data_IF_202484367893
#
_entry.id   IF_202484367893
#
_cell.length_a   1.000
_cell.length_b   1.000
_cell.length_c   1.000
_cell.angle_alpha   90.00
_cell.angle_beta   90.00
_cell.angle_gamma   90.00
#
_symmetry.space_group_name_H-M   'P 1'
#
loop_
_entity.id
_entity.type
_entity.pdbx_description
1 polymer ?
#
# COMPACT_ATOMS: atom_id res chain seq x y z
N UNK A 1 -6.82 15.21 7.20
CA UNK A 1 -5.36 14.76 7.03
C UNK A 1 -6.00 13.05 6.89
N UNK A 2 -6.59 12.30 7.82
CA UNK A 2 -6.36 10.67 7.86
C UNK A 2 -7.00 10.28 6.37
N UNK A 3 -8.05 10.69 5.62
CA UNK A 3 -8.33 10.07 4.39
C UNK A 3 -6.84 9.94 3.34
N UNK A 4 -5.97 10.66 3.57
CA UNK A 4 -4.97 10.35 2.72
C UNK A 4 -4.29 9.36 3.03
N UNK A 5 -4.49 8.75 3.99
CA UNK A 5 -4.10 6.64 4.75
C UNK A 5 -4.98 6.19 3.76
N UNK A 6 -5.43 6.51 3.03
CA UNK A 6 -6.56 5.29 1.92
C UNK A 6 -5.89 5.71 1.06
N UNK A 7 -5.21 6.58 0.12
CA UNK A 7 -4.29 6.81 -0.79
C UNK A 7 -3.73 5.37 -1.38
N UNK A 8 -2.62 4.77 -0.61
CA UNK A 8 -2.00 3.56 -1.10
C UNK A 8 -3.26 2.49 -1.42
N UNK A 9 -4.05 2.46 -0.54
CA UNK A 9 -5.31 1.33 -1.08
C UNK A 9 -5.67 1.59 -2.70
N UNK A 10 -6.52 2.90 -2.68
CA UNK A 10 -6.32 3.27 -4.07
C UNK A 10 -5.18 3.37 -4.93
N UNK A 11 -4.18 3.78 -4.96
CA UNK A 11 -3.15 3.38 -5.77
C UNK A 11 -2.40 2.27 -6.26
N UNK A 12 -2.60 0.86 -5.34
CA UNK A 12 -3.04 -0.54 -5.36
C UNK A 12 -3.77 -0.88 -6.46
N UNK A 13 -5.40 -0.47 -6.43
CA UNK A 13 -6.40 -0.68 -6.92
C UNK A 13 -6.37 0.07 -8.23
N UNK A 14 -5.34 0.98 -8.69
CA UNK A 14 -5.43 1.13 -10.08
C UNK A 14 -4.15 1.02 -10.64
N UNK A 15 -3.14 -0.03 -9.66
CA UNK A 15 -2.06 -0.61 -10.11
C UNK A 15 -2.27 -1.77 -10.90
N UNK A 16 -3.74 -2.85 -10.31
CA UNK A 16 -4.63 -3.99 -10.61
C UNK A 16 -4.98 -3.50 -11.46
N UNK A 17 -6.16 -2.42 -11.93
CA UNK A 17 -6.84 -1.64 -13.01
C UNK A 17 -5.66 -1.93 -14.14
N UNK A 18 -4.39 -1.35 -14.38
CA UNK A 18 -3.33 -1.05 -15.59
C UNK A 18 -2.90 -2.03 -15.80
N UNK A 19 -3.04 -3.58 -14.57
CA UNK A 19 -2.33 -5.29 -15.23
C UNK A 19 -0.75 -4.95 -14.78
N UNK A 20 -0.82 -3.98 -13.58
CA UNK A 20 0.58 -4.25 -12.44
C UNK A 20 0.86 -5.56 -11.90
N UNK A 21 1.38 -6.23 -11.80
CA UNK A 21 1.29 -7.31 -10.57
C UNK A 21 0.47 -8.42 -10.98
N UNK A 22 0.53 -9.47 -10.55
CA UNK A 22 0.22 -11.01 -11.16
C UNK A 22 -1.50 -11.23 -10.18
N UNK A 23 -2.47 -11.51 -10.94
CA UNK A 23 -3.67 -11.43 -11.19
C UNK A 23 -4.17 -12.67 -10.09
N UNK A 24 -3.86 -12.69 -9.09
CA UNK A 24 -3.42 -14.27 -8.23
C UNK A 24 -4.32 -13.77 -6.37
N UNK A 25 -4.65 -15.04 -5.70
CA UNK A 25 -5.07 -14.71 -4.34
C UNK A 25 -4.21 -13.89 -3.38
N UNK A 26 -2.75 -13.97 -3.97
CA UNK A 26 -2.14 -13.06 -3.33
C UNK A 26 -2.44 -11.99 -3.22
N UNK A 27 -3.18 -11.33 -4.60
CA UNK A 27 -3.15 -9.71 -4.14
C UNK A 27 -4.23 -9.00 -3.47
N UNK A 28 -5.66 -10.20 -3.13
CA UNK A 28 -6.79 -9.64 -2.50
C UNK A 28 -5.77 -9.68 -1.07
N UNK A 29 -4.59 -10.33 -0.58
CA UNK A 29 -4.18 -10.39 0.35
C UNK A 29 -2.90 -9.14 0.60
N UNK A 30 -2.49 -8.53 -0.13
CA UNK A 30 -1.81 -7.61 -0.16
C UNK A 30 -2.93 -6.59 0.33
N UNK A 31 -3.77 -6.23 -0.73
CA UNK A 31 -4.75 -5.14 -0.62
C UNK A 31 -5.44 -4.73 0.80
N UNK A 32 -5.47 -6.02 1.43
CA UNK A 32 -5.71 -6.56 2.42
C UNK A 32 -4.62 -5.71 3.87
N UNK A 33 -3.56 -6.32 3.37
CA UNK A 33 -2.02 -5.97 4.33
C UNK A 33 -2.11 -4.44 4.53
N UNK A 34 -1.63 -3.68 2.96
CA UNK A 34 -1.89 -2.69 3.17
C UNK A 34 -2.81 -1.83 3.82
N UNK A 35 -3.66 -1.83 3.67
CA UNK A 35 -5.13 -1.30 4.58
C UNK A 35 -5.11 -1.79 6.07
N UNK A 36 -4.83 -2.80 6.08
CA UNK A 36 -4.61 -2.74 7.89
C UNK A 36 -3.11 -1.55 8.10
N UNK A 37 -2.17 -1.72 7.35
CA UNK A 37 -1.05 -1.25 7.65
C UNK A 37 -1.11 0.53 7.35
N UNK A 38 -2.08 0.86 6.35
CA UNK A 38 -2.37 2.31 6.98
C UNK A 38 -3.48 2.96 7.84
N UNK A 39 -4.24 1.78 8.47
CA UNK A 39 -5.08 2.17 9.37
C UNK A 39 -4.17 2.24 11.06
N UNK A 40 -3.40 1.63 11.21
CA UNK A 40 -1.74 1.20 12.18
C UNK A 40 -1.17 2.36 12.04
N UNK A 41 -0.92 2.83 10.64
CA UNK A 41 -0.42 4.31 10.67
C UNK A 41 -1.16 5.39 11.03
N UNK A 42 -2.52 5.16 11.12
CA UNK A 42 -3.35 6.44 11.22
C UNK A 42 -3.51 6.36 13.01
N UNK A 43 -2.92 6.01 13.97
CA UNK A 43 -2.62 5.89 15.36
C UNK A 43 -1.43 6.41 15.34
N UNK A 44 -0.19 6.55 14.48
CA UNK A 44 0.48 6.71 15.13
C UNK A 44 0.59 8.99 15.29
N UNK A 45 1.04 9.28 16.02
CA UNK A 45 1.09 10.73 16.79
C UNK A 45 2.20 11.56 15.82
N UNK A 46 1.67 12.51 15.17
CA UNK A 46 2.16 13.64 14.69
C UNK A 46 3.27 14.17 15.05
N UNK A 47 3.52 14.04 16.68
CA UNK A 47 5.16 14.28 17.16
C UNK A 47 6.38 13.72 16.66
N UNK A 48 5.75 12.16 15.97
CA UNK A 48 7.23 11.04 16.02
C UNK A 48 7.48 11.66 14.77
N UNK A 49 6.40 11.23 13.43
CA UNK A 49 6.28 11.43 12.23
C UNK A 49 5.07 12.55 11.38
N UNK A 50 5.66 13.22 10.49
CA UNK A 50 4.72 13.99 9.78
C UNK A 50 3.68 12.92 8.91
N UNK A 51 2.57 12.90 8.69
CA UNK A 51 1.40 12.13 8.05
C UNK A 51 2.14 11.85 6.45
N UNK A 52 2.48 13.06 6.25
CA UNK A 52 2.93 12.88 4.56
C UNK A 52 3.84 12.16 4.77
N UNK A 53 4.98 11.97 5.48
CA UNK A 53 6.44 10.89 5.02
C UNK A 53 5.57 9.68 5.38
N UNK A 54 4.45 9.25 6.27
CA UNK A 54 3.92 8.14 6.05
C UNK A 54 3.32 7.81 4.89
N UNK A 55 2.22 8.56 4.68
CA UNK A 55 1.60 8.30 3.36
C UNK A 55 2.62 7.96 2.24
N UNK A 56 4.12 8.53 1.60
CA UNK A 56 4.72 8.67 0.88
C UNK A 56 5.41 7.05 1.51
N UNK A 57 6.09 6.93 2.59
CA UNK A 57 6.78 5.59 2.48
C UNK A 57 5.89 4.29 2.17
N UNK A 58 4.61 4.09 2.20
CA UNK A 58 3.70 3.25 2.02
C UNK A 58 2.89 3.34 0.63
N UNK A 59 3.19 4.47 -0.08
CA UNK A 59 2.64 4.48 -1.38
C UNK A 59 4.49 3.58 -2.08
N UNK A 60 5.23 3.80 -1.64
CA UNK A 60 6.97 3.26 -1.68
C UNK A 60 6.61 1.95 -1.99
N UNK A 61 6.29 1.58 -0.71
CA UNK A 61 6.17 0.18 -0.41
C UNK A 61 5.43 -0.67 -1.06
N UNK A 62 4.02 -0.21 -1.59
CA UNK A 62 3.05 -0.57 -2.92
C UNK A 62 3.14 -0.87 -3.68
N UNK A 63 4.43 -0.03 -4.34
CA UNK A 63 4.94 -0.02 -5.31
C UNK A 63 5.85 -1.25 -6.07
N UNK A 64 6.92 -1.20 -4.62
CA UNK A 64 7.70 -2.11 -4.52
C UNK A 64 7.66 -3.36 -4.55
N UNK A 65 6.48 -4.03 -3.74
CA UNK A 65 5.69 -5.06 -3.26
C UNK A 65 5.03 -5.43 -5.15
N UNK A 66 4.48 -4.45 -5.22
CA UNK A 66 3.69 -5.17 -6.99
C UNK A 66 5.14 -4.92 -7.75
N UNK A 67 6.02 -4.80 -8.28
CA UNK A 67 7.07 -4.51 -8.52
C UNK A 67 8.28 -5.94 -8.67
N UNK A 68 8.31 -6.31 -7.43
CA UNK A 68 8.81 -7.31 -6.67
C UNK A 68 8.03 -8.92 -6.83
N UNK A 69 6.64 -8.71 -7.06
CA UNK A 69 5.79 -9.98 -7.19
C UNK A 69 6.07 -10.78 -8.16
N UNK A 70 6.23 -10.03 -9.32
CA UNK A 70 6.79 -11.02 -10.84
C UNK A 70 8.07 -11.52 -10.21
N UNK A 71 8.82 -11.69 -9.75
CA UNK A 71 10.01 -12.46 -9.26
C UNK A 71 10.02 -13.25 -8.23
N UNK A 72 9.02 -13.64 -7.27
CA UNK A 72 8.42 -14.58 -6.17
C UNK A 72 7.68 -15.34 -6.83
N UNK A 73 8.04 -16.99 -7.29
CA UNK A 73 7.40 -17.82 -7.66
C UNK A 73 6.43 -17.81 -6.77
N UNK A 74 5.48 -18.38 -7.39
CA UNK A 74 3.81 -19.07 -6.57
C UNK A 74 3.56 -20.49 -5.80
#
# INVERSE_FOLDING_TARGET
>A
MKILLLLPSVFWVFLTGLGFGAQSLSNLIELAVILVLSILCAFIPERWISSKYVVIILLIITFLTRLLMPIIPE
#
